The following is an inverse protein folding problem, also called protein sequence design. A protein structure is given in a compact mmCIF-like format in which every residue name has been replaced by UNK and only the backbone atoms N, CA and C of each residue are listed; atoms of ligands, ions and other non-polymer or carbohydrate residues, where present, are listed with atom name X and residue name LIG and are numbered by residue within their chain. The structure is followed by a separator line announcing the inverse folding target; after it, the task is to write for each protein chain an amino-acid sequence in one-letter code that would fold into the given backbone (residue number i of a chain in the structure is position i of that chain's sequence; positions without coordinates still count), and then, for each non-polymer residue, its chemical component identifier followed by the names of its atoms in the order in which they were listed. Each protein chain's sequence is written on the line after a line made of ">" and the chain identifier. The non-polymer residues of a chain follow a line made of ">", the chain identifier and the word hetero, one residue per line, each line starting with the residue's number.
data_IF_480617110466
#
_entry.id   IF_480617110466
#
_cell.length_a   1.000
_cell.length_b   1.000
_cell.length_c   1.000
_cell.angle_alpha   90.00
_cell.angle_beta   90.00
_cell.angle_gamma   90.00
#
_symmetry.space_group_name_H-M   'P 1'
#
loop_
_entity.id
_entity.type
_entity.pdbx_description
1 polymer ?
#
# COMPACT_ATOMS: atom_id res chain seq x y z
N UNK A 1 -4.72 31.47 18.45
CA UNK A 1 -4.09 29.84 18.17
C UNK A 1 -5.07 29.44 16.93
N UNK A 2 -4.80 29.12 16.39
CA UNK A 2 -5.81 28.21 15.29
C UNK A 2 -6.10 26.71 15.81
N UNK A 3 -7.61 26.80 15.79
CA UNK A 3 -8.15 25.80 15.87
C UNK A 3 -7.36 24.68 15.91
N UNK A 4 -7.37 23.25 16.58
CA UNK A 4 -6.67 22.29 16.06
C UNK A 4 -7.45 21.53 15.41
N UNK A 5 -7.56 21.41 14.09
CA UNK A 5 -8.22 20.83 12.97
C UNK A 5 -7.67 19.12 13.33
N UNK A 6 -8.86 18.13 13.36
CA UNK A 6 -8.38 16.73 13.62
C UNK A 6 -7.82 16.42 12.27
N UNK A 7 -6.84 15.81 12.14
CA UNK A 7 -6.23 15.47 10.69
C UNK A 7 -7.40 15.07 9.55
N UNK A 8 -8.36 13.89 10.49
CA UNK A 8 -9.56 13.18 9.44
C UNK A 8 -10.68 14.51 8.89
N UNK A 9 -10.87 15.50 9.49
CA UNK A 9 -11.78 16.94 9.48
C UNK A 9 -10.87 17.47 8.39
N UNK A 10 -9.61 17.41 8.70
CA UNK A 10 -9.00 17.84 7.10
C UNK A 10 -8.70 17.33 5.83
N UNK A 11 -8.88 15.98 6.24
CA UNK A 11 -9.14 14.91 5.19
C UNK A 11 -9.93 15.06 4.30
N UNK A 12 -11.63 15.09 4.98
CA UNK A 12 -13.19 15.12 4.90
C UNK A 12 -12.92 16.28 3.79
N UNK A 13 -12.53 17.41 4.37
CA UNK A 13 -12.40 18.71 3.73
C UNK A 13 -11.97 18.87 2.32
N UNK A 14 -10.96 17.97 2.06
CA UNK A 14 -9.87 17.88 1.45
C UNK A 14 -10.43 17.31 -0.06
N UNK A 15 -10.87 16.21 0.55
CA UNK A 15 -11.52 15.26 -0.21
C UNK A 15 -12.58 15.65 -1.38
N UNK A 16 -13.72 16.68 -0.28
CA UNK A 16 -14.67 16.99 -0.99
C UNK A 16 -14.35 18.21 -1.70
N UNK A 17 -13.25 18.86 -1.50
CA UNK A 17 -12.74 20.05 -2.63
C UNK A 17 -11.98 19.56 -3.40
N UNK A 18 -11.76 18.25 -3.84
CA UNK A 18 -10.66 17.27 -4.79
C UNK A 18 -9.35 18.09 -5.17
N UNK A 19 -9.00 18.40 -3.50
CA UNK A 19 -7.53 18.89 -3.86
C UNK A 19 -6.37 18.23 -3.49
N UNK A 20 -5.80 17.57 -4.72
CA UNK A 20 -4.71 16.75 -4.90
C UNK A 20 -3.60 17.04 -3.93
N UNK A 21 -3.10 18.21 -4.40
CA UNK A 21 -1.99 18.76 -3.67
C UNK A 21 -1.73 18.84 -2.18
N UNK A 22 -2.93 19.35 -1.38
CA UNK A 22 -3.47 19.03 0.01
C UNK A 22 -3.35 17.82 0.13
N UNK A 23 -4.03 16.50 -0.15
CA UNK A 23 -3.81 15.34 -0.14
C UNK A 23 -2.32 14.86 -0.11
N UNK A 24 -1.67 15.09 -1.08
CA UNK A 24 0.08 14.62 -1.51
C UNK A 24 0.64 15.11 0.02
N UNK A 25 0.31 16.42 0.71
CA UNK A 25 0.97 16.84 1.90
C UNK A 25 0.48 16.28 2.90
N UNK A 26 -0.84 15.63 2.70
CA UNK A 26 -1.38 15.15 3.99
C UNK A 26 -0.74 13.61 4.04
N UNK A 27 -0.63 13.02 3.04
CA UNK A 27 0.42 11.58 3.08
C UNK A 27 1.26 11.47 3.26
N UNK A 28 2.03 12.46 2.78
CA UNK A 28 3.67 12.83 3.65
C UNK A 28 3.85 12.82 4.86
N UNK A 29 2.94 13.78 5.56
CA UNK A 29 2.80 14.11 6.65
C UNK A 29 2.51 13.09 7.37
N UNK A 30 1.20 12.10 7.45
CA UNK A 30 0.74 10.68 8.10
C UNK A 30 2.17 10.03 7.96
N UNK A 31 2.94 9.60 6.67
CA UNK A 31 3.23 8.59 6.67
C UNK A 31 5.03 9.63 7.40
N UNK A 32 5.72 10.65 7.33
CA UNK A 32 6.73 10.93 8.35
C UNK A 32 6.49 10.66 9.94
N UNK A 33 5.28 10.63 10.44
CA UNK A 33 4.83 10.27 11.59
C UNK A 33 4.01 8.86 11.92
N UNK A 34 4.23 8.60 10.95
CA UNK A 34 3.90 7.14 10.96
C UNK A 34 2.28 6.54 11.53
N UNK A 35 1.34 7.46 11.22
CA UNK A 35 -0.19 7.17 11.18
C UNK A 35 -0.73 6.16 9.80
N UNK A 36 -0.26 5.23 10.13
CA UNK A 36 -1.29 4.36 9.21
C UNK A 36 -2.20 4.12 8.33
N UNK A 37 -2.69 3.98 10.09
CA UNK A 37 -4.28 4.11 9.98
C UNK A 37 -4.89 5.00 9.38
N UNK A 38 -4.39 6.44 9.70
CA UNK A 38 -4.96 7.50 8.85
C UNK A 38 -4.07 7.12 7.52
N UNK A 39 -3.39 6.95 6.77
CA UNK A 39 -3.02 6.82 5.92
C UNK A 39 -4.10 5.56 4.98
N UNK A 40 -4.59 4.85 5.69
CA UNK A 40 -5.32 3.60 5.13
C UNK A 40 -6.34 4.63 5.07
N UNK A 41 -7.16 5.21 5.91
CA UNK A 41 -8.45 6.47 5.83
C UNK A 41 -8.32 7.12 4.55
N UNK A 42 -7.14 7.72 4.03
CA UNK A 42 -7.07 8.91 3.71
C UNK A 42 -7.06 7.85 2.16
N UNK A 43 -6.13 7.10 2.21
CA UNK A 43 -6.78 5.83 0.64
C UNK A 43 -8.14 5.63 0.39
N UNK A 44 -8.91 4.93 1.88
CA UNK A 44 -10.32 4.85 1.20
C UNK A 44 -11.16 5.76 0.60
N UNK A 45 -11.19 7.16 1.37
CA UNK A 45 -11.80 7.94 1.16
C UNK A 45 -11.10 8.73 -0.35
N UNK A 46 -9.91 8.56 -0.77
CA UNK A 46 -9.58 9.09 -2.45
C UNK A 46 -10.41 7.91 -3.23
N UNK A 47 -10.66 6.88 -3.23
CA UNK A 47 -11.15 5.98 -3.58
C UNK A 47 -12.71 5.78 -3.90
N UNK A 48 -13.49 6.16 -2.80
CA UNK A 48 -14.96 6.50 -2.34
C UNK A 48 -15.00 7.72 -2.96
N UNK A 49 -14.34 8.34 -3.28
CA UNK A 49 -14.58 10.13 -4.22
C UNK A 49 -14.91 9.60 -5.45
N UNK A 50 -14.52 8.62 -6.35
CA UNK A 50 -14.39 8.53 -7.41
C UNK A 50 -16.36 8.08 -7.82
N UNK A 51 -16.79 7.48 -6.77
CA UNK A 51 -18.27 7.36 -6.62
C UNK A 51 -19.04 8.77 -7.28
N UNK A 52 -18.34 9.48 -6.71
CA UNK A 52 -18.66 11.26 -7.14
C UNK A 52 -18.46 11.94 -7.94
N UNK A 53 -17.27 11.36 -8.69
CA UNK A 53 -16.54 11.99 -9.97
C UNK A 53 -15.53 12.63 -10.01
N UNK A 54 -15.20 12.70 -8.18
CA UNK A 54 -13.69 12.92 -7.94
C UNK A 54 -12.60 12.24 -8.55
N UNK A 55 -11.75 12.52 -9.20
CA UNK A 55 -10.54 11.53 -9.52
C UNK A 55 -9.37 11.58 -8.64
N UNK A 56 -9.90 11.35 -7.72
CA UNK A 56 -8.76 11.46 -6.74
C UNK A 56 -7.52 9.81 -6.60
N UNK A 57 -7.82 8.94 -7.44
CA UNK A 57 -6.96 8.17 -7.68
C UNK A 57 -5.24 8.06 -7.54
N UNK A 58 -5.06 9.25 -8.20
CA UNK A 58 -3.50 9.50 -8.02
C UNK A 58 -3.05 9.66 -6.15
N UNK A 59 -3.51 10.23 -5.50
CA UNK A 59 -3.79 10.21 -4.02
C UNK A 59 -3.91 9.32 -3.57
N UNK A 60 -5.12 7.95 -4.20
CA UNK A 60 -4.48 6.48 -3.38
C UNK A 60 -3.88 5.91 -3.56
N UNK A 61 -3.73 5.86 -5.00
CA UNK A 61 -2.08 5.20 -5.39
C UNK A 61 -1.02 5.41 -4.72
N UNK A 62 -0.64 6.92 -4.47
CA UNK A 62 0.36 7.54 -3.66
C UNK A 62 0.30 6.77 -1.75
N UNK A 63 -0.87 6.72 -1.65
CA UNK A 63 -0.91 6.07 0.05
C UNK A 63 -0.95 4.73 -0.32
N UNK A 64 -1.16 3.94 -1.05
CA UNK A 64 -1.05 2.53 -1.29
C UNK A 64 0.82 2.25 -1.47
N UNK A 65 1.38 2.95 -2.46
CA UNK A 65 2.78 3.41 -2.89
C UNK A 65 3.43 3.31 -1.24
N UNK A 66 3.53 4.77 -0.08
CA UNK A 66 3.49 4.62 0.85
C UNK A 66 3.28 3.55 2.32
N UNK A 67 2.28 3.08 2.46
CA UNK A 67 1.65 1.73 3.11
C UNK A 67 2.55 0.65 2.31
N UNK A 68 2.88 0.22 1.28
CA UNK A 68 3.68 -0.97 0.97
C UNK A 68 5.04 -1.35 1.29
N UNK A 69 5.80 0.07 0.99
CA UNK A 69 6.94 0.96 1.46
C UNK A 69 7.60 0.91 2.46
N UNK A 70 6.64 1.74 3.56
CA UNK A 70 7.18 2.14 4.90
C UNK A 70 6.27 1.67 5.90
N UNK A 71 4.99 1.17 5.50
CA UNK A 71 4.35 0.23 6.91
C UNK A 71 4.96 -0.82 7.13
N UNK A 72 4.39 -1.37 8.26
CA UNK A 72 4.88 -2.72 9.08
C UNK A 72 4.15 -3.64 8.04
N UNK A 73 4.63 -4.67 8.26
CA UNK A 73 4.70 -5.96 7.37
C UNK A 73 2.86 -6.36 7.41
N UNK A 74 2.18 -6.34 8.67
CA UNK A 74 0.89 -6.24 8.33
C UNK A 74 -0.41 -5.55 7.70
N UNK A 75 0.00 -4.05 7.49
CA UNK A 75 -0.30 -2.60 6.93
C UNK A 75 -0.17 -2.75 5.06
N UNK A 76 1.43 -3.13 5.09
CA UNK A 76 1.91 -3.83 3.77
C UNK A 76 1.12 -4.95 3.17
N UNK A 77 1.03 -5.49 3.83
CA UNK A 77 0.33 -7.04 3.36
C UNK A 77 -1.18 -6.30 2.81
N UNK A 78 -1.99 -5.96 3.95
CA UNK A 78 -3.41 -5.59 3.70
C UNK A 78 -3.79 -4.72 2.20
N UNK A 79 -2.68 -3.53 2.29
CA UNK A 79 -2.82 -3.05 0.75
C UNK A 79 -2.53 -3.70 -0.28
N UNK A 80 -1.86 -4.80 -0.07
CA UNK A 80 -1.30 -5.72 -1.23
C UNK A 80 -2.31 -6.36 -2.19
N UNK A 81 -3.13 -6.91 -0.59
CA UNK A 81 -4.30 -7.90 -1.64
C UNK A 81 -5.74 -7.21 -1.50
N UNK A 82 -5.51 -6.06 -1.49
CA UNK A 82 -7.16 -5.18 -1.62
C UNK A 82 -6.70 -4.81 -3.40
N UNK A 83 -6.51 -5.45 -4.04
CA UNK A 83 -6.32 -5.18 -6.22
C UNK A 83 -5.18 -3.98 -6.29
N UNK A 84 -4.84 -3.37 -4.75
CA UNK A 84 -4.26 -1.80 -5.13
C UNK A 84 -3.27 -1.91 -6.09
N UNK A 85 -2.47 -1.04 -6.72
CA UNK A 85 -1.85 -0.61 -7.60
C UNK A 85 -2.32 -1.13 -9.16
N UNK A 86 -3.60 -1.05 -9.72
CA UNK A 86 -3.69 -1.38 -10.67
C UNK A 86 -3.62 -0.57 -11.63
N UNK A 87 -3.33 0.75 -11.27
CA UNK A 87 -2.69 2.25 -12.62
C UNK A 87 -1.65 2.10 -11.57
N UNK A 88 -0.23 1.57 -11.67
CA UNK A 88 0.70 2.22 -10.71
C UNK A 88 1.90 1.63 -11.63
N UNK A 89 3.32 2.23 -11.62
CA UNK A 89 4.18 2.29 -12.39
C UNK A 89 4.71 0.99 -12.18
N UNK A 90 4.63 0.09 -11.28
CA UNK A 90 4.97 -1.24 -10.94
C UNK A 90 4.12 -2.15 -9.79
N UNK A 91 4.71 -3.17 -9.94
CA UNK A 91 3.45 -4.17 -9.04
C UNK A 91 3.81 -3.93 -7.11
N UNK A 92 2.37 -4.02 -6.83
CA UNK A 92 3.05 -3.19 -4.83
C UNK A 92 3.93 -4.33 -4.23
N UNK A 93 3.98 -5.40 -4.90
CA UNK A 93 4.77 -7.03 -4.76
C UNK A 93 6.47 -6.09 -5.20
N UNK A 94 6.65 -5.81 -5.88
CA UNK A 94 8.14 -5.08 -6.59
C UNK A 94 8.49 -4.24 -5.08
N UNK A 95 7.49 -3.37 -4.99
CA UNK A 95 7.81 -2.25 -4.30
C UNK A 95 7.93 -2.80 -2.77
N UNK A 96 7.13 -3.37 -1.96
CA UNK A 96 7.09 -3.88 -0.96
C UNK A 96 8.61 -4.68 -0.60
N UNK A 97 9.00 -5.53 -1.28
CA UNK A 97 10.40 -5.91 -1.80
C UNK A 97 11.52 -5.26 -1.85
N UNK A 98 11.45 -3.53 -1.47
CA UNK A 98 12.10 -2.77 -1.51
C UNK A 98 12.76 -3.13 0.14
N UNK A 99 12.22 -2.30 1.15
CA UNK A 99 12.31 -2.75 2.31
C UNK A 99 11.57 -4.28 3.87
N UNK A 100 10.49 -5.07 2.63
CA UNK A 100 10.49 -5.98 3.26
C UNK A 100 11.26 -7.02 3.56
N UNK A 101 11.50 -8.20 4.03
CA UNK A 101 11.56 -9.10 3.99
C UNK A 101 11.04 -10.63 3.89
N UNK A 102 10.85 -11.92 3.58
CA UNK A 102 10.52 -12.92 3.42
C UNK A 102 9.95 -13.32 4.65
N UNK A 103 10.78 -13.34 5.47
CA UNK A 103 10.60 -13.73 7.40
C UNK A 103 9.63 -12.60 7.34
N UNK A 104 9.68 -11.53 7.43
CA UNK A 104 8.51 -10.77 7.96
C UNK A 104 7.34 -10.93 6.96
N UNK A 105 6.95 -10.02 5.81
CA UNK A 105 5.92 -9.68 5.01
C UNK A 105 5.36 -11.12 4.54
N UNK A 106 6.37 -11.98 4.65
CA UNK A 106 5.43 -13.51 4.02
C UNK A 106 4.76 -14.40 4.35
N UNK A 107 4.77 -13.96 5.56
CA UNK A 107 4.00 -14.15 6.83
C UNK A 107 2.76 -14.33 7.23
N UNK A 108 2.52 -12.66 6.58
CA UNK A 108 0.99 -12.19 6.64
C UNK A 108 0.19 -12.08 5.28
N UNK A 109 1.06 -12.78 3.83
CA UNK A 109 0.60 -13.05 2.96
C UNK A 109 -0.20 -14.32 2.75
N UNK A 110 -1.52 -14.06 2.49
CA UNK A 110 -2.23 -14.98 1.91
C UNK A 110 -1.62 -16.02 1.24
N UNK A 111 -1.93 -17.45 1.39
CA UNK A 111 -2.01 -18.51 -0.47
C UNK A 111 -2.03 -17.76 -1.18
N UNK A 112 -1.27 -17.31 -2.39
CA UNK A 112 -1.72 -17.52 -4.03
C UNK A 112 -0.59 -16.41 -5.00
N UNK A 113 -0.91 -15.97 -6.00
CA UNK A 113 -0.15 -15.27 -6.71
C UNK A 113 0.50 -13.91 -6.07
N UNK A 114 0.19 -13.14 -5.59
CA UNK A 114 0.93 -12.45 -4.64
C UNK A 114 1.69 -12.53 -3.65
N UNK A 115 1.50 -13.39 -3.18
CA UNK A 115 2.99 -14.16 -2.40
C UNK A 115 3.91 -14.89 -3.00
N UNK A 116 3.41 -15.51 -4.22
CA UNK A 116 4.20 -16.12 -4.98
C UNK A 116 5.38 -14.64 -5.65
N UNK A 117 4.54 -13.44 -6.17
CA UNK A 117 5.36 -12.40 -6.87
C UNK A 117 6.16 -12.06 -5.63
N UNK A 118 5.72 -11.93 -4.60
CA UNK A 118 6.86 -11.37 -3.45
C UNK A 118 8.04 -12.03 -3.02
N UNK A 119 7.46 -13.39 -2.74
CA UNK A 119 8.75 -14.34 -2.99
C UNK A 119 9.76 -14.35 -3.99
N UNK A 120 9.25 -13.94 -5.51
CA UNK A 120 10.38 -14.14 -6.81
C UNK A 120 11.11 -12.92 -6.55
N UNK A 121 10.56 -11.77 -5.88
CA UNK A 121 11.08 -10.51 -5.40
C UNK A 121 12.03 -10.51 -4.83
N UNK A 122 12.12 -10.89 -3.86
CA UNK A 122 12.88 -10.58 -2.82
C UNK A 122 13.50 -12.07 -2.85
N UNK A 123 14.18 -13.20 -3.56
CA UNK A 123 14.53 -14.16 -4.34
C UNK A 123 15.34 -13.50 -5.36
N UNK A 124 15.10 -12.50 -6.25
CA UNK A 124 16.05 -11.67 -7.17
C UNK A 124 16.28 -10.51 -6.95
N UNK A 125 16.27 -10.53 -5.70
CA UNK A 125 17.18 -9.69 -4.43
C UNK A 125 18.18 -10.06 -3.58
N UNK A 126 18.14 -11.98 -3.68
CA UNK A 126 19.09 -12.91 -3.01
C UNK A 126 18.84 -13.03 -1.61
N UNK A 127 17.69 -12.79 -1.32
CA UNK A 127 17.12 -13.95 -0.62
C UNK A 127 16.67 -15.27 -0.17
N UNK A 128 17.47 -16.01 0.70
CA UNK A 128 16.97 -17.43 -0.03
C UNK A 128 15.45 -18.05 0.75
N UNK A 129 14.53 -17.95 -0.23
CA UNK A 129 13.14 -18.74 0.64
C UNK A 129 12.78 -20.39 0.75
N UNK A 130 13.00 -20.19 1.90
CA UNK A 130 13.15 -21.62 2.54
C UNK A 130 12.57 -22.78 2.00
N UNK A 131 12.84 -24.14 1.41
CA UNK A 131 11.96 -25.11 0.48
C UNK A 131 11.20 -25.23 1.06
N UNK A 132 10.44 -25.11 2.74
CA UNK A 132 9.26 -25.13 2.74
C UNK A 132 8.46 -24.27 2.20
N UNK A 133 8.59 -23.24 2.34
CA UNK A 133 7.71 -22.09 2.17
C UNK A 133 7.58 -22.60 0.25
N UNK A 134 8.78 -22.78 -0.51
CA UNK A 134 8.28 -22.83 -1.87
C UNK A 134 7.46 -23.42 -2.57
N UNK A 135 7.03 -24.89 -1.36
CA UNK A 135 6.33 -25.93 -1.92
C UNK A 135 4.73 -25.16 -1.73
N UNK A 136 4.87 -24.29 -0.31
CA UNK A 136 2.76 -23.35 -0.65
C UNK A 136 2.76 -22.49 -1.57
N UNK A 137 3.96 -22.16 -2.63
CA UNK A 137 3.75 -21.05 -3.39
C UNK A 137 2.97 -21.83 -4.57
N UNK A 138 1.67 -20.83 -5.18
CA UNK A 138 1.34 -21.24 -6.27
C UNK A 138 1.94 -20.68 -7.72
N UNK A 139 2.27 -22.04 -8.45
CA UNK A 139 2.76 -21.81 -9.63
C UNK A 139 1.86 -20.41 -10.76
N UNK A 140 2.14 -19.23 -11.01
CA UNK A 140 2.44 -18.22 -11.67
C UNK A 140 2.71 -18.20 -12.85
N UNK A 141 3.16 -18.82 -13.18
CA UNK A 141 3.54 -18.91 -14.67
C UNK A 141 3.05 -20.53 -15.12
N UNK A 142 2.28 -20.85 -16.19
CA UNK A 142 2.26 -22.34 -16.87
C UNK A 142 3.09 -21.91 -17.87
N UNK A 143 4.69 -22.45 -17.70
CA UNK A 143 5.12 -22.87 -18.93
C UNK A 143 5.19 -24.05 -19.25
#
# INVERSE_FOLDING_TARGET
>A
MPADVHPDDELDATVHRADLDELIRLIDRRTELRDWNGLVRTRRSCIAALDTGRQLWPAATLAEYRLALWAPDKWCAMVMEEDAGRFTPGPLSEVAAVHHSWKGLGSHLAPGPLRTYFAHERSLRGEDIPAAARRDLVPVIDI
#
